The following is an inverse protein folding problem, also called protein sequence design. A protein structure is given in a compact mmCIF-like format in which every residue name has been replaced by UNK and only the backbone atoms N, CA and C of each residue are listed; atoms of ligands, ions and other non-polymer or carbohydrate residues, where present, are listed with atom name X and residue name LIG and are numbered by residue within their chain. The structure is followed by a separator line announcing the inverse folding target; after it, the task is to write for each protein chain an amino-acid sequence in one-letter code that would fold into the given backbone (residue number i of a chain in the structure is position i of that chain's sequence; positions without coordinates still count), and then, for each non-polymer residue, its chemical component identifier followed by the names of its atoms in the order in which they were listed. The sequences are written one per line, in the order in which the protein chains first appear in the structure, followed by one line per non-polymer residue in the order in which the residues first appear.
data_IF_244005544518
#
_entry.id   IF_244005544518
#
_cell.length_a   1.000
_cell.length_b   1.000
_cell.length_c   1.000
_cell.angle_alpha   90.00
_cell.angle_beta   90.00
_cell.angle_gamma   90.00
#
_symmetry.space_group_name_H-M   'P 1'
#
loop_
_entity.id
_entity.type
_entity.pdbx_description
1 polymer ?
#
# COMPACT_ATOMS: atom_id res chain seq x y z
N UNK A 1 20.82 12.60 -12.91
CA UNK A 1 20.13 13.17 -11.80
C UNK A 1 18.86 12.98 -12.32
N UNK A 2 18.64 11.52 -12.08
CA UNK A 2 17.43 10.92 -12.77
C UNK A 2 15.53 12.02 -12.60
N UNK A 3 15.03 12.16 -13.78
CA UNK A 3 13.91 12.83 -13.25
C UNK A 3 12.69 11.79 -12.41
N UNK A 4 11.94 12.53 -11.62
CA UNK A 4 10.89 11.97 -10.93
C UNK A 4 9.71 10.64 -12.41
N UNK A 5 9.68 9.29 -12.25
CA UNK A 5 9.35 8.83 -13.12
C UNK A 5 7.41 9.63 -12.76
N UNK A 6 6.42 9.64 -13.68
CA UNK A 6 4.97 9.98 -13.58
C UNK A 6 4.96 8.56 -13.17
N UNK A 7 4.14 8.43 -11.70
CA UNK A 7 3.16 7.83 -11.37
C UNK A 7 2.43 7.03 -12.03
N UNK A 8 2.66 6.02 -12.64
CA UNK A 8 1.74 5.52 -14.38
C UNK A 8 0.50 4.68 -13.09
N UNK A 9 -0.43 5.19 -13.57
CA UNK A 9 -1.73 4.23 -13.40
C UNK A 9 -1.17 2.84 -12.81
N UNK A 10 -0.88 2.22 -13.99
CA UNK A 10 -0.51 0.82 -13.50
C UNK A 10 0.31 0.26 -11.95
N UNK A 11 1.79 1.22 -11.82
CA UNK A 11 2.29 0.90 -10.27
C UNK A 11 1.08 1.15 -9.39
N UNK A 12 0.10 2.31 -9.67
CA UNK A 12 -0.84 2.21 -8.39
C UNK A 12 -1.94 0.89 -8.03
N UNK A 13 -1.94 0.72 -9.16
CA UNK A 13 -2.87 -0.67 -9.67
C UNK A 13 -2.30 -2.09 -9.03
N UNK A 14 -0.81 -1.99 -9.74
CA UNK A 14 0.03 -3.04 -8.64
C UNK A 14 0.25 -3.14 -7.61
N UNK A 15 0.47 -1.77 -6.56
CA UNK A 15 0.33 -1.86 -5.09
C UNK A 15 -0.59 -2.30 -4.38
N UNK A 16 -2.11 -1.48 -4.98
CA UNK A 16 -3.58 -1.78 -4.64
C UNK A 16 -3.46 -3.47 -4.57
N UNK A 17 -3.31 -4.04 -5.77
CA UNK A 17 -3.32 -5.48 -6.16
C UNK A 17 -2.79 -6.05 -4.78
N UNK A 18 -1.23 -5.86 -4.59
CA UNK A 18 -0.57 -6.76 -3.59
C UNK A 18 -0.95 -6.26 -2.20
N UNK A 19 -1.30 -5.25 -2.12
CA UNK A 19 -1.60 -4.72 -0.58
C UNK A 19 -3.17 -5.24 -0.06
N UNK A 20 -3.92 -5.59 -1.60
CA UNK A 20 -5.33 -6.72 -0.92
C UNK A 20 -4.90 -8.07 -1.20
N UNK A 21 -4.10 -8.82 -1.83
CA UNK A 21 -3.76 -10.02 -1.61
C UNK A 21 -3.43 -10.19 -0.34
N UNK A 22 -2.20 -9.30 0.08
CA UNK A 22 -1.29 -9.36 1.40
C UNK A 22 -2.82 -9.07 2.83
N UNK A 23 -3.70 -8.75 2.64
CA UNK A 23 -4.89 -8.26 3.40
C UNK A 23 -5.52 -10.18 3.58
N UNK A 24 -6.07 -10.67 2.39
CA UNK A 24 -6.58 -12.03 1.99
C UNK A 24 -5.71 -13.21 2.95
N UNK A 25 -4.67 -12.67 2.47
CA UNK A 25 -3.26 -14.00 3.22
C UNK A 25 -3.02 -13.60 5.04
N UNK A 26 -3.63 -12.45 5.36
CA UNK A 26 -3.52 -12.62 6.88
C UNK A 26 -5.27 -12.90 7.39
N UNK A 27 -6.02 -12.94 6.26
CA UNK A 27 -7.47 -13.24 6.75
C UNK A 27 -7.43 -15.23 7.31
N UNK A 28 -8.41 -15.13 8.78
CA UNK A 28 -8.36 -16.85 8.65
C UNK A 28 -9.05 -17.38 7.50
N UNK A 29 -8.09 -18.24 7.52
CA UNK A 29 -8.58 -19.39 6.19
C UNK A 29 -10.08 -19.85 6.33
N UNK A 30 -10.90 -19.89 7.45
CA UNK A 30 -12.20 -21.24 7.64
C UNK A 30 -12.97 -19.65 7.75
N UNK A 31 -13.32 -18.71 6.60
CA UNK A 31 -14.41 -17.47 6.97
C UNK A 31 -14.14 -17.05 5.49
N UNK A 32 -16.11 -16.35 4.84
CA UNK A 32 -15.80 -16.11 3.74
C UNK A 32 -15.40 -14.65 4.07
N UNK A 33 -14.72 -13.61 3.53
CA UNK A 33 -14.17 -12.59 3.87
C UNK A 33 -13.80 -11.44 2.46
N UNK A 34 -14.89 -10.34 2.69
CA UNK A 34 -15.06 -9.26 1.06
C UNK A 34 -14.30 -7.94 2.26
N UNK A 35 -13.44 -7.30 1.36
CA UNK A 35 -12.56 -5.90 1.63
C UNK A 35 -12.32 -5.41 0.28
N UNK A 36 -12.59 -4.02 0.64
CA UNK A 36 -11.88 -3.34 -0.18
C UNK A 36 -10.59 -2.80 -0.31
N UNK A 37 -9.41 -3.15 -1.20
CA UNK A 37 -8.25 -2.65 -0.92
C UNK A 37 -7.97 -1.19 -1.14
N UNK A 38 -8.45 -0.84 -1.88
CA UNK A 38 -8.75 0.71 -2.25
C UNK A 38 -9.17 1.48 -0.88
N UNK A 39 -10.18 1.15 -0.43
CA UNK A 39 -10.80 2.04 1.06
C UNK A 39 -10.01 2.05 2.14
N UNK A 40 -9.26 1.03 2.33
CA UNK A 40 -8.79 1.14 3.07
C UNK A 40 -7.13 1.92 3.19
N UNK A 41 -6.55 1.29 2.22
CA UNK A 41 -5.47 2.53 1.22
C UNK A 41 -6.16 3.82 1.55
N UNK A 42 -7.28 4.65 1.22
CA UNK A 42 -7.75 5.48 1.69
C UNK A 42 -7.96 6.05 2.95
N UNK A 43 -8.33 5.41 3.64
CA UNK A 43 -8.59 5.64 5.05
C UNK A 43 -7.10 5.70 5.58
N UNK A 44 -6.47 4.77 5.74
CA UNK A 44 -4.55 5.04 5.71
C UNK A 44 -4.11 6.34 5.34
N UNK A 45 -4.31 6.80 4.07
CA UNK A 45 -4.15 7.98 3.66
C UNK A 45 -4.21 8.80 4.39
N UNK A 46 -5.73 8.69 5.01
CA UNK A 46 -5.88 10.07 5.65
C UNK A 46 -5.58 10.28 7.29
N UNK A 47 -5.63 8.79 7.67
CA UNK A 47 -4.82 8.74 8.97
C UNK A 47 -3.16 9.34 9.10
N UNK A 48 -3.00 9.25 8.16
CA UNK A 48 -1.51 9.64 7.60
C UNK A 48 -1.35 10.90 7.61
N UNK A 49 -2.40 11.73 7.35
CA UNK A 49 -2.42 13.20 7.12
C UNK A 49 -2.94 13.67 8.49
N UNK A 50 -3.50 13.09 9.02
CA UNK A 50 -3.81 13.81 10.43
C UNK A 50 -2.66 13.00 11.79
N UNK A 51 -1.60 12.10 11.40
CA UNK A 51 -0.58 11.59 11.81
C UNK A 51 0.68 12.45 12.35
N UNK A 52 1.34 12.90 13.38
CA UNK A 52 2.63 13.34 13.16
C UNK A 52 3.64 12.28 13.87
N UNK A 53 4.53 13.00 13.58
CA UNK A 53 6.14 12.01 14.19
C UNK A 53 6.31 10.70 13.52
N UNK A 54 6.16 9.39 14.19
CA UNK A 54 7.07 8.10 14.31
C UNK A 54 5.85 7.46 13.43
N UNK A 55 4.26 7.57 13.45
CA UNK A 55 3.19 7.14 12.82
C UNK A 55 3.01 7.86 11.56
N UNK A 56 3.47 8.84 11.09
CA UNK A 56 3.41 9.43 9.58
C UNK A 56 4.41 8.55 8.62
N UNK A 57 5.31 8.11 9.56
CA UNK A 57 6.60 7.91 8.91
C UNK A 57 6.73 5.94 8.46
N UNK A 58 5.61 5.28 9.77
CA UNK A 58 5.09 4.36 9.88
C UNK A 58 4.45 4.05 8.31
N UNK A 59 3.42 4.81 8.61
CA UNK A 59 2.12 4.77 7.29
C UNK A 59 3.05 4.75 6.16
N UNK A 60 3.79 6.03 5.80
CA UNK A 60 4.40 6.27 4.53
C UNK A 60 5.46 5.18 3.95
N UNK A 61 5.82 4.22 4.68
CA UNK A 61 6.82 2.95 4.61
C UNK A 61 6.12 1.98 4.38
N UNK A 62 4.71 1.48 4.76
CA UNK A 62 3.77 0.81 4.36
C UNK A 62 3.38 0.62 3.18
N UNK A 63 2.70 2.20 2.92
CA UNK A 63 2.54 2.36 1.36
C UNK A 63 3.91 2.25 0.56
N UNK A 64 4.81 3.02 0.86
CA UNK A 64 5.73 2.78 -0.25
C UNK A 64 6.64 1.76 0.04
N UNK A 65 6.67 0.75 0.87
CA UNK A 65 7.14 -0.71 0.67
C UNK A 65 6.80 -2.00 -0.43
N UNK A 66 4.93 -1.26 -0.64
CA UNK A 66 4.54 -1.43 -1.63
C UNK A 66 4.87 -1.50 -2.91
N UNK A 67 5.12 -0.12 -2.99
CA UNK A 67 5.82 0.75 -4.33
C UNK A 67 7.74 0.01 -4.46
N UNK A 68 8.36 -0.50 -3.46
CA UNK A 68 9.35 -0.70 -3.51
C UNK A 68 9.84 -2.16 -3.60
N UNK A 69 9.06 -2.67 -2.87
CA UNK A 69 8.82 -4.18 -3.62
C UNK A 69 9.71 -4.78 -5.12
N UNK A 70 8.71 -3.93 -5.97
CA UNK A 70 9.32 -3.77 -7.45
C UNK A 70 10.72 -3.34 -7.73
N UNK A 71 11.36 -3.22 -7.19
CA UNK A 71 12.94 -2.87 -7.49
C UNK A 71 13.93 -4.14 -6.86
N UNK A 72 13.63 -4.96 -6.14
CA UNK A 72 14.50 -5.37 -5.32
C UNK A 72 14.54 -7.00 -6.11
N UNK A 73 14.48 -7.32 -7.49
CA UNK A 73 14.69 -8.39 -8.86
C UNK A 73 15.16 -7.75 -9.73
N UNK A 74 16.53 -7.10 -9.56
CA UNK A 74 17.56 -6.74 -10.57
C UNK A 74 19.07 -7.27 -9.66
#
# INVERSE_FOLDING_TARGET
MSSPQPISNATLQIAEMNFGLNMIRQSPANGQMVVSPVSVIFALAMVQLGARGRTKTQINELIASGLLNCREYE
#
